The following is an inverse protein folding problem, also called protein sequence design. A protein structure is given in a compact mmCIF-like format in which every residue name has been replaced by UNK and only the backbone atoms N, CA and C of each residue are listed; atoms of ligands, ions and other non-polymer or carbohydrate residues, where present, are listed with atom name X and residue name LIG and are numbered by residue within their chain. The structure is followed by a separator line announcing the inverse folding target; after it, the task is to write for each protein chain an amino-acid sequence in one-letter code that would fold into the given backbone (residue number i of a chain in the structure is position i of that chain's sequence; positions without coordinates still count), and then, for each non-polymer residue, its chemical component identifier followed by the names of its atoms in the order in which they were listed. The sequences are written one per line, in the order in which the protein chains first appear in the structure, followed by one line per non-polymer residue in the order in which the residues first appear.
data_IF_446052446452
#
_entry.id   IF_446052446452
#
_cell.length_a   1.000
_cell.length_b   1.000
_cell.length_c   1.000
_cell.angle_alpha   90.00
_cell.angle_beta   90.00
_cell.angle_gamma   90.00
#
_symmetry.space_group_name_H-M   'P 1'
#
loop_
_entity.id
_entity.type
_entity.pdbx_description
1 polymer ?
#
# COMPACT_ATOMS: atom_id res chain seq x y z
N UNK A 1 50.28 -3.61 -2.19
CA UNK A 1 49.58 -4.82 -2.61
C UNK A 1 48.12 -4.40 -2.67
N UNK A 2 47.01 -4.18 -3.20
CA UNK A 2 46.21 -3.20 -3.42
C UNK A 2 44.88 -4.63 -3.48
N UNK A 3 44.80 -5.11 -2.01
CA UNK A 3 43.13 -6.00 -1.70
C UNK A 3 41.81 -5.64 -2.70
N UNK A 4 41.81 -5.65 -3.40
CA UNK A 4 40.56 -5.66 -4.16
C UNK A 4 39.67 -6.45 -3.99
N UNK A 5 38.57 -5.69 -2.71
CA UNK A 5 38.07 -6.67 -2.43
C UNK A 5 36.83 -6.63 -3.68
N UNK A 6 36.85 -8.25 -4.18
CA UNK A 6 35.45 -8.44 -5.15
C UNK A 6 34.45 -9.26 -4.33
N UNK A 7 33.47 -8.26 -4.15
CA UNK A 7 31.87 -8.68 -3.92
C UNK A 7 31.56 -7.69 -4.92
N UNK A 8 31.33 -8.61 -6.26
CA UNK A 8 30.46 -9.07 -6.71
C UNK A 8 28.79 -8.51 -6.86
N UNK A 9 28.83 -8.73 -8.48
CA UNK A 9 27.68 -7.81 -8.95
C UNK A 9 26.12 -7.58 -8.88
N UNK A 10 25.64 -8.52 -7.50
CA UNK A 10 24.47 -9.16 -7.63
C UNK A 10 23.85 -8.62 -6.00
N UNK A 11 24.41 -7.55 -5.27
CA UNK A 11 23.71 -7.14 -4.28
C UNK A 11 22.68 -6.07 -4.47
N UNK A 12 20.81 -6.82 -4.72
CA UNK A 12 20.11 -5.58 -4.45
C UNK A 12 20.55 -4.39 -3.30
N UNK A 13 20.64 -3.45 -3.62
CA UNK A 13 20.72 -2.68 -2.24
C UNK A 13 18.87 -2.36 -2.07
N UNK A 14 18.57 -3.42 -0.90
CA UNK A 14 17.75 -2.92 -0.46
C UNK A 14 16.70 -1.38 -0.17
N UNK A 15 17.72 -0.49 -0.09
CA UNK A 15 17.41 0.33 -0.18
C UNK A 15 16.55 0.98 -1.47
N UNK A 16 17.56 0.79 -2.24
CA UNK A 16 17.34 1.09 -3.90
C UNK A 16 16.12 0.79 -4.04
N UNK A 17 16.11 -0.94 -3.78
CA UNK A 17 14.73 -1.81 -4.14
C UNK A 17 13.23 -0.75 -3.51
N UNK A 18 13.36 -0.87 -1.74
CA UNK A 18 12.38 0.12 -1.22
C UNK A 18 11.88 1.33 -1.83
N UNK A 19 13.01 2.36 -1.93
CA UNK A 19 12.79 3.56 -2.84
C UNK A 19 11.98 3.98 -4.02
N UNK A 20 12.03 2.56 -5.13
CA UNK A 20 11.91 2.22 -6.44
C UNK A 20 10.76 1.77 -6.39
N UNK A 21 9.98 0.65 -5.07
CA UNK A 21 9.13 0.29 -4.58
C UNK A 21 7.93 1.27 -4.60
N UNK A 22 8.42 1.98 -3.55
CA UNK A 22 7.64 3.18 -3.07
C UNK A 22 7.18 4.48 -3.93
N UNK A 23 8.15 4.83 -4.94
CA UNK A 23 7.82 5.46 -6.13
C UNK A 23 6.99 5.25 -6.79
N UNK A 24 7.28 4.39 -7.45
CA UNK A 24 6.40 3.34 -8.18
C UNK A 24 4.84 3.29 -7.52
N UNK A 25 4.74 3.19 -6.48
CA UNK A 25 3.10 2.96 -5.31
C UNK A 25 2.87 4.87 -5.37
N UNK A 26 3.77 5.87 -5.09
CA UNK A 26 3.00 6.95 -4.98
C UNK A 26 2.56 7.48 -6.68
N UNK A 27 3.76 7.17 -7.53
CA UNK A 27 2.78 7.91 -8.78
C UNK A 27 1.77 7.21 -9.59
N UNK A 28 1.48 5.95 -8.97
CA UNK A 28 0.36 5.21 -9.08
C UNK A 28 -0.58 5.78 -8.45
N UNK A 29 -0.68 5.84 -6.96
CA UNK A 29 -1.66 6.27 -6.37
C UNK A 29 -2.05 7.78 -6.62
N UNK A 30 -1.15 8.94 -7.38
CA UNK A 30 -1.15 9.61 -7.42
C UNK A 30 -1.89 10.17 -8.86
N UNK A 31 -1.80 9.50 -10.00
CA UNK A 31 -2.28 8.63 -11.08
C UNK A 31 -3.86 7.90 -11.10
N UNK A 32 -3.92 7.49 -9.81
CA UNK A 32 -5.19 6.87 -9.84
C UNK A 32 -6.16 8.12 -9.81
N UNK A 33 -7.39 7.73 -10.46
CA UNK A 33 -8.56 8.59 -10.66
C UNK A 33 -9.70 7.73 -9.63
N UNK A 34 -10.10 7.96 -8.21
CA UNK A 34 -11.16 7.73 -7.77
C UNK A 34 -12.35 7.80 -8.33
N UNK A 35 -12.97 6.99 -7.92
CA UNK A 35 -14.88 6.84 -8.48
C UNK A 35 -15.58 7.96 -7.14
N UNK A 36 -16.05 9.27 -7.48
CA UNK A 36 -16.30 9.95 -6.70
C UNK A 36 -17.92 9.74 -5.72
N UNK A 37 -17.95 10.07 -4.45
CA UNK A 37 -19.14 9.04 -4.35
C UNK A 37 -20.10 10.49 -3.35
N UNK A 38 -21.47 10.35 -3.23
CA UNK A 38 -21.95 11.14 -2.70
C UNK A 38 -22.54 10.36 -1.15
N UNK A 39 -22.04 10.83 -0.11
CA UNK A 39 -22.99 10.31 1.69
C UNK A 39 -23.73 11.34 1.65
N UNK A 40 -24.98 10.54 2.20
CA UNK A 40 -26.30 11.18 2.77
C UNK A 40 -26.83 10.62 4.22
N UNK A 41 -27.05 11.29 4.81
CA UNK A 41 -28.60 10.29 5.38
C UNK A 41 -29.64 9.69 4.96
N UNK A 42 -30.05 8.78 5.16
CA UNK A 42 -31.36 7.87 4.80
C UNK A 42 -32.35 8.54 5.41
N UNK A 43 -33.60 8.23 4.71
CA UNK A 43 -34.71 8.62 4.69
C UNK A 43 -35.39 8.13 5.87
N UNK A 44 -34.66 6.94 6.31
CA UNK A 44 -35.44 6.18 7.24
C UNK A 44 -34.06 5.38 7.91
N UNK A 45 -34.06 4.73 9.31
CA UNK A 45 -33.49 4.17 10.16
C UNK A 45 -33.13 2.99 9.13
N UNK A 46 -31.68 2.99 8.75
CA UNK A 46 -31.20 1.77 7.59
C UNK A 46 -31.35 1.47 6.47
N UNK A 47 -32.22 3.13 6.09
CA UNK A 47 -32.73 2.78 4.58
C UNK A 47 -31.44 2.89 3.56
N UNK A 48 -31.88 2.37 2.32
CA UNK A 48 -30.51 2.72 1.57
C UNK A 48 -30.35 3.49 0.48
N UNK A 49 -31.41 4.60 0.95
CA UNK A 49 -31.78 5.88 0.12
C UNK A 49 -30.77 7.15 0.75
N UNK A 50 -30.77 8.56 -0.34
CA UNK A 50 -30.39 9.54 0.22
C UNK A 50 -31.46 10.73 0.54
N UNK A 51 -32.06 11.07 1.32
CA UNK A 51 -32.56 12.01 2.27
C UNK A 51 -32.02 13.60 1.59
N UNK A 52 -32.80 14.08 0.29
CA UNK A 52 -32.39 15.36 0.30
C UNK A 52 -33.02 16.87 1.01
N UNK A 53 -33.43 16.19 2.37
CA UNK A 53 -33.63 17.61 2.98
C UNK A 53 -32.45 17.53 3.79
N UNK A 54 -31.52 16.32 4.03
CA UNK A 54 -30.03 16.58 4.72
C UNK A 54 -28.82 17.02 4.46
N UNK A 55 -28.23 17.18 4.83
CA UNK A 55 -26.42 17.07 4.19
C UNK A 55 -26.21 16.26 3.64
N UNK A 56 -25.90 16.55 2.59
CA UNK A 56 -25.04 15.61 1.42
C UNK A 56 -23.43 15.98 1.29
N UNK A 57 -22.87 15.30 1.53
CA UNK A 57 -21.40 15.21 1.15
C UNK A 57 -20.83 14.78 -0.53
N UNK A 58 -19.99 15.79 -1.14
CA UNK A 58 -19.79 14.98 -2.31
C UNK A 58 -18.06 14.60 -2.13
N UNK A 59 -17.89 13.29 -2.15
CA UNK A 59 -16.13 13.20 -1.73
C UNK A 59 -15.69 12.65 -3.11
N UNK A 60 -14.72 13.36 -3.78
CA UNK A 60 -13.96 13.49 -4.94
C UNK A 60 -13.19 12.01 -4.69
N UNK A 61 -12.53 11.69 -3.78
CA UNK A 61 -11.70 10.67 -3.54
C UNK A 61 -11.86 9.09 -3.07
N UNK A 62 -13.85 9.18 -3.47
CA UNK A 62 -14.07 7.85 -3.56
C UNK A 62 -14.19 7.12 -2.43
N UNK A 63 -14.52 6.08 -2.07
CA UNK A 63 -14.84 5.38 -1.00
C UNK A 63 -13.78 5.39 0.40
N UNK A 64 -14.16 5.27 1.05
CA UNK A 64 -13.21 5.61 2.54
C UNK A 64 -12.68 3.61 2.61
N UNK A 65 -11.29 3.39 2.75
CA UNK A 65 -10.75 2.08 2.79
C UNK A 65 -9.49 2.54 3.44
N UNK A 66 -8.81 1.06 3.82
CA UNK A 66 -7.00 1.06 3.72
C UNK A 66 -6.87 0.22 2.92
N UNK A 67 -5.03 0.37 2.41
CA UNK A 67 -4.60 -0.65 1.78
C UNK A 67 -3.20 -1.00 2.61
N UNK A 68 -2.17 -2.10 2.47
CA UNK A 68 -1.21 -2.64 2.63
C UNK A 68 -0.20 -2.99 1.60
N UNK A 69 0.67 -3.51 1.66
CA UNK A 69 1.71 -4.32 0.63
C UNK A 69 1.68 -5.63 1.77
N UNK A 70 1.08 -6.90 1.90
CA UNK A 70 1.96 -8.09 2.92
C UNK A 70 3.02 -8.67 2.42
N UNK A 71 4.30 -9.28 2.77
CA UNK A 71 5.34 -9.97 2.31
C UNK A 71 5.21 -11.29 2.51
N UNK A 72 5.29 -12.36 1.86
CA UNK A 72 5.30 -13.74 2.36
C UNK A 72 5.89 -14.61 1.80
N UNK A 73 7.17 -15.45 2.31
CA UNK A 73 7.68 -15.48 3.78
C UNK A 73 8.00 -14.26 4.41
N UNK A 74 7.29 -14.30 5.84
CA UNK A 74 8.38 -12.88 6.24
C UNK A 74 9.66 -13.20 6.91
N UNK A 75 10.37 -13.57 5.69
CA UNK A 75 12.05 -14.18 6.61
C UNK A 75 12.65 -13.45 4.83
N UNK A 76 14.37 -13.59 5.13
CA UNK A 76 15.31 -13.57 3.81
C UNK A 76 15.55 -11.74 4.45
N UNK A 77 16.39 -11.75 3.57
CA UNK A 77 17.49 -10.75 3.77
C UNK A 77 16.91 -8.90 3.53
N UNK A 78 15.79 -8.61 2.52
CA UNK A 78 14.93 -7.74 2.52
C UNK A 78 14.24 -7.40 3.81
N UNK A 79 13.73 -8.65 4.58
CA UNK A 79 12.73 -8.22 5.99
C UNK A 79 13.42 -7.98 6.89
N UNK A 80 14.96 -8.68 6.94
CA UNK A 80 15.61 -8.25 8.28
C UNK A 80 16.31 -6.56 7.99
N UNK A 81 16.33 -5.94 6.40
CA UNK A 81 16.84 -4.91 6.18
C UNK A 81 15.22 -3.78 6.61
N UNK A 82 14.09 -4.26 6.48
CA UNK A 82 12.88 -3.25 6.67
C UNK A 82 12.44 -3.39 8.44
N UNK A 83 13.29 -4.25 8.94
CA UNK A 83 13.42 -4.49 10.73
C UNK A 83 14.19 -3.44 10.97
N UNK A 84 15.37 -3.40 10.37
CA UNK A 84 16.45 -2.65 10.69
C UNK A 84 16.18 -0.97 10.73
N UNK A 85 15.08 -1.04 9.61
CA UNK A 85 14.57 0.58 9.45
C UNK A 85 13.41 0.99 10.09
N UNK A 86 12.54 0.04 10.85
CA UNK A 86 11.49 0.23 11.53
C UNK A 86 10.60 0.20 10.51
N UNK A 87 10.30 -0.09 9.29
CA UNK A 87 9.41 -0.37 8.49
C UNK A 87 8.32 -1.49 8.45
N UNK A 88 7.36 -1.56 8.70
CA UNK A 88 6.16 -2.76 9.00
C UNK A 88 6.44 -3.23 9.96
N UNK A 89 5.45 -4.06 9.75
CA UNK A 89 5.35 -5.08 11.25
C UNK A 89 5.00 -6.10 10.71
N UNK A 90 5.12 -7.96 11.92
CA UNK A 90 4.69 -8.61 11.62
C UNK A 90 2.99 -8.98 11.68
N UNK A 91 2.96 -9.62 10.87
CA UNK A 91 1.09 -10.09 10.34
C UNK A 91 0.54 -11.22 11.40
N UNK A 92 0.05 -11.11 12.44
CA UNK A 92 -0.63 -12.12 12.66
C UNK A 92 -1.78 -12.60 12.67
N UNK A 93 -2.23 -11.96 11.41
CA UNK A 93 -3.81 -12.84 11.34
C UNK A 93 -3.47 -12.87 9.61
N UNK A 94 -3.28 -12.00 8.83
CA UNK A 94 -2.76 -13.13 7.25
C UNK A 94 -1.44 -13.87 7.07
N UNK A 95 -0.68 -13.50 8.20
CA UNK A 95 0.97 -14.08 8.29
C UNK A 95 1.46 -13.24 7.33
N UNK A 96 3.13 -13.25 7.93
CA UNK A 96 4.11 -12.85 6.65
C UNK A 96 4.35 -10.92 7.38
N UNK A 97 5.09 -10.15 6.33
CA UNK A 97 5.16 -8.59 6.67
C UNK A 97 4.59 -7.45 6.44
N UNK A 98 3.59 -7.15 6.67
CA UNK A 98 3.02 -5.77 6.51
C UNK A 98 3.61 -4.55 6.14
N UNK A 99 3.47 -3.76 5.39
CA UNK A 99 3.61 -2.55 5.42
C UNK A 99 2.71 -1.63 5.04
N UNK A 100 2.07 -1.01 5.68
CA UNK A 100 1.09 0.50 5.90
C UNK A 100 1.10 1.11 4.55
N UNK A 101 -0.46 1.72 3.97
CA UNK A 101 -0.13 2.71 3.04
C UNK A 101 -0.12 3.96 3.67
N UNK A 102 0.48 4.19 4.66
CA UNK A 102 0.10 5.75 5.21
C UNK A 102 -0.35 7.03 4.36
N UNK A 103 0.02 6.96 3.04
CA UNK A 103 -0.67 8.32 2.03
C UNK A 103 -1.83 8.30 1.84
N UNK A 104 -1.96 9.26 0.68
CA UNK A 104 -3.58 9.24 0.09
C UNK A 104 -4.79 9.62 1.10
N UNK A 105 -4.51 9.77 2.56
CA UNK A 105 -5.87 10.48 2.95
C UNK A 105 -7.05 8.74 3.38
N UNK A 106 -8.01 9.09 3.13
CA UNK A 106 -8.61 7.58 3.16
C UNK A 106 -9.03 7.19 1.81
N UNK A 107 -8.57 8.19 0.61
CA UNK A 107 -9.14 6.98 -0.33
C UNK A 107 -8.21 5.74 -0.61
N UNK A 108 -9.32 5.17 -0.86
CA UNK A 108 -9.42 3.38 -0.82
C UNK A 108 -8.80 3.21 -2.20
N UNK A 109 -9.35 3.77 -3.48
CA UNK A 109 -8.46 3.05 -4.76
C UNK A 109 -7.37 3.76 -4.86
N UNK A 110 -6.67 5.00 -4.30
CA UNK A 110 -5.37 5.62 -4.60
C UNK A 110 -4.36 4.46 -3.71
N UNK A 111 -4.62 4.31 -2.47
CA UNK A 111 -4.29 3.21 -1.53
C UNK A 111 -3.93 2.29 -2.22
N UNK A 112 -5.06 0.99 -2.78
CA UNK A 112 -4.81 0.00 -3.77
C UNK A 112 -4.16 -0.09 -4.84
N UNK A 113 -4.24 1.28 -5.43
CA UNK A 113 -2.66 1.79 -6.59
C UNK A 113 -1.74 1.72 -6.10
N UNK A 114 -1.62 2.16 -5.33
CA UNK A 114 0.34 2.28 -4.37
C UNK A 114 0.36 1.02 -3.99
N UNK A 115 -0.57 0.09 -3.23
CA UNK A 115 -0.28 -1.01 -2.99
C UNK A 115 0.52 -2.12 -3.83
N UNK A 116 -0.70 -2.13 -4.97
CA UNK A 116 -0.45 -2.54 -6.38
C UNK A 116 0.75 -2.35 -6.66
N UNK A 117 1.13 -1.06 -7.15
CA UNK A 117 2.53 -0.99 -8.14
C UNK A 117 3.89 -1.19 -6.72
N UNK A 118 3.72 -0.81 -5.20
CA UNK A 118 4.77 -1.36 -4.62
C UNK A 118 4.90 -2.52 -4.76
N UNK A 119 3.72 -3.82 -4.37
CA UNK A 119 4.28 -4.91 -4.55
C UNK A 119 4.58 -5.41 -5.72
N UNK A 120 4.47 -5.39 -6.74
CA UNK A 120 4.68 -4.97 -8.26
C UNK A 120 6.15 -5.41 -8.49
N UNK A 121 6.44 -4.27 -7.95
CA UNK A 121 8.41 -3.86 -7.51
C UNK A 121 8.91 -4.88 -7.16
N UNK A 122 8.35 -5.37 -6.00
CA UNK A 122 8.63 -6.34 -4.97
C UNK A 122 8.69 -7.81 -5.47
N UNK A 123 7.68 -8.21 -6.35
CA UNK A 123 7.52 -9.51 -7.37
C UNK A 123 8.16 -9.33 -8.40
N UNK A 124 8.55 -8.24 -9.45
CA UNK A 124 9.70 -8.42 -9.98
C UNK A 124 10.93 -8.49 -10.14
N UNK A 125 11.48 -8.38 -8.59
CA UNK A 125 12.67 -8.29 -7.76
C UNK A 125 12.53 -10.02 -7.12
N UNK A 126 11.82 -10.74 -6.77
CA UNK A 126 11.74 -11.34 -6.86
C UNK A 126 11.37 -12.09 -5.27
N UNK A 127 10.67 -11.02 -4.58
CA UNK A 127 10.27 -10.86 -3.54
C UNK A 127 8.86 -11.22 -3.58
N UNK A 128 8.25 -11.99 -2.88
CA UNK A 128 7.07 -12.57 -2.99
C UNK A 128 6.02 -11.65 -2.39
N UNK A 129 5.45 -10.40 -2.51
CA UNK A 129 4.51 -9.54 -1.86
C UNK A 129 3.09 -9.80 -2.66
N UNK A 130 1.71 -9.43 -1.81
CA UNK A 130 0.62 -9.01 -2.06
C UNK A 130 0.06 -7.87 -1.47
N UNK A 131 -0.51 -7.14 -2.69
CA UNK A 131 -1.37 -5.38 -2.19
C UNK A 131 -2.42 -6.36 -1.64
N UNK A 132 -2.84 -5.87 -0.42
CA UNK A 132 -4.38 -6.09 0.15
C UNK A 132 -5.03 -4.70 0.80
N UNK A 133 -6.05 -4.84 0.39
CA UNK A 133 -7.21 -3.58 1.23
C UNK A 133 -8.44 -4.16 1.78
N UNK A 134 -9.35 -3.27 2.71
CA UNK A 134 -10.32 -3.44 2.94
C UNK A 134 -11.33 -2.17 3.13
N UNK A 135 -12.03 -1.65 2.56
CA UNK A 135 -13.31 -0.88 2.74
C UNK A 135 -13.44 -0.12 4.79
N UNK A 136 -13.58 0.58 4.96
CA UNK A 136 -13.61 1.26 6.03
C UNK A 136 -15.35 2.01 6.67
#
# INVERSE_FOLDING_TARGET
MLITNRKGADMVDFNDLYVKADLAGVKAGNDALPTPMVVGSPTTPLGDDIDPKKPMYFVNDGVCGFAWVNIKPARGKFITWLKSMGIGRKDSYYGGYTIWVSGFGQSYERKNAYANAFAKVLNDNGIKAYAMGRLD
#
